data_IF_238096831165
#
_entry.id   IF_238096831165
#
_cell.length_a   1.000
_cell.length_b   1.000
_cell.length_c   1.000
_cell.angle_alpha   90.00
_cell.angle_beta   90.00
_cell.angle_gamma   90.00
#
_symmetry.space_group_name_H-M   'P 1'
#
loop_
_entity.id
_entity.type
_entity.pdbx_description
1 polymer ?
#
# COMPACT_ATOMS: atom_id res chain seq x y z
N UNK A 1 -68.17 -49.99 -1.76
CA UNK A 1 -68.29 -49.23 -0.95
C UNK A 1 -66.61 -48.86 -1.29
N UNK A 2 -66.50 -47.76 -2.53
CA UNK A 2 -65.23 -47.53 -2.95
C UNK A 2 -64.84 -45.82 -3.06
N UNK A 3 -63.99 -45.15 -2.32
CA UNK A 3 -63.40 -43.95 -1.87
C UNK A 3 -63.47 -43.31 -3.21
N UNK A 4 -63.84 -42.34 -3.37
CA UNK A 4 -63.70 -41.44 -4.62
C UNK A 4 -62.00 -40.40 -4.51
N UNK A 5 -61.44 -40.74 -5.45
CA UNK A 5 -59.91 -40.19 -5.35
C UNK A 5 -59.72 -38.56 -5.52
N UNK A 6 -59.11 -37.84 -5.00
CA UNK A 6 -59.00 -36.77 -4.44
C UNK A 6 -58.30 -36.18 -5.60
N UNK A 7 -58.64 -35.52 -6.72
CA UNK A 7 -57.16 -34.66 -7.31
C UNK A 7 -56.66 -33.35 -6.55
N UNK A 8 -55.84 -33.34 -5.93
CA UNK A 8 -54.66 -32.10 -5.72
C UNK A 8 -54.60 -31.38 -6.94
N UNK A 9 -55.50 -30.34 -6.63
CA UNK A 9 -55.03 -29.03 -7.43
C UNK A 9 -53.30 -28.53 -7.02
N UNK A 10 -52.65 -28.61 -8.06
CA UNK A 10 -51.07 -28.23 -7.88
C UNK A 10 -51.23 -26.77 -8.71
N UNK A 11 -50.70 -25.68 -7.72
CA UNK A 11 -50.51 -24.48 -7.97
C UNK A 11 -49.42 -23.97 -7.63
N UNK A 12 -48.70 -23.95 -9.14
CA UNK A 12 -47.30 -23.16 -9.27
C UNK A 12 -47.24 -21.62 -9.01
N UNK A 13 -47.00 -21.28 -7.72
CA UNK A 13 -46.84 -19.43 -7.81
C UNK A 13 -45.46 -19.44 -8.47
N UNK A 14 -45.06 -18.88 -9.53
CA UNK A 14 -44.08 -18.18 -9.90
C UNK A 14 -43.86 -17.00 -9.67
N UNK A 15 -42.69 -16.88 -8.35
CA UNK A 15 -42.37 -15.73 -8.02
C UNK A 15 -41.25 -15.42 -8.86
N UNK A 16 -41.82 -14.08 -9.58
CA UNK A 16 -40.60 -13.40 -10.23
C UNK A 16 -40.15 -12.43 -9.49
N UNK A 17 -38.80 -12.78 -8.90
CA UNK A 17 -38.09 -12.15 -8.21
C UNK A 17 -37.39 -11.22 -9.68
N UNK A 18 -38.16 -9.42 -9.30
CA UNK A 18 -37.01 -8.60 -9.91
C UNK A 18 -35.99 -8.75 -9.86
N UNK A 19 -34.75 -8.93 -10.31
CA UNK A 19 -33.91 -8.74 -10.13
C UNK A 19 -33.55 -7.49 -9.84
N UNK A 20 -33.52 -6.82 -8.34
CA UNK A 20 -32.93 -5.21 -8.51
C UNK A 20 -31.78 -5.54 -8.82
N UNK A 21 -31.45 -4.48 -10.23
CA UNK A 21 -30.05 -3.85 -10.42
C UNK A 21 -29.92 -2.70 -9.45
N UNK A 22 -28.68 -3.16 -8.28
CA UNK A 22 -28.45 -2.05 -7.19
C UNK A 22 -27.96 -1.48 -8.30
N UNK A 23 -28.02 -0.76 -9.41
CA UNK A 23 -27.55 0.68 -9.72
C UNK A 23 -26.82 1.18 -8.10
N UNK A 24 -25.42 1.00 -8.00
CA UNK A 24 -25.32 1.80 -7.22
C UNK A 24 -25.29 3.30 -7.73
N UNK A 25 -26.12 4.18 -6.84
CA UNK A 25 -26.56 5.65 -7.08
C UNK A 25 -25.48 6.22 -6.92
N UNK A 26 -24.53 6.46 -7.80
CA UNK A 26 -23.09 7.75 -7.71
C UNK A 26 -23.84 9.00 -7.15
N UNK A 27 -23.60 9.62 -6.78
CA UNK A 27 -23.42 11.18 -6.22
C UNK A 27 -22.45 11.58 -6.87
N UNK A 28 -23.40 12.54 -8.10
CA UNK A 28 -22.40 13.12 -9.24
C UNK A 28 -22.14 14.26 -8.64
N UNK A 29 -21.13 15.15 -8.18
CA UNK A 29 -20.97 16.40 -8.15
C UNK A 29 -21.57 17.75 -9.05
N UNK A 30 -22.59 18.58 -9.03
CA UNK A 30 -23.09 19.45 -9.69
C UNK A 30 -22.26 20.16 -10.42
N UNK A 31 -21.14 20.18 -10.28
CA UNK A 31 -20.08 21.29 -10.84
C UNK A 31 -18.30 20.41 -10.21
N UNK A 32 -17.30 20.52 -11.48
CA UNK A 32 -16.53 19.86 -10.90
C UNK A 32 -15.44 21.19 -9.82
N UNK A 33 -14.89 21.23 -9.18
CA UNK A 33 -14.04 21.99 -8.25
C UNK A 33 -13.11 22.72 -9.28
N UNK A 34 -12.53 22.21 -10.09
CA UNK A 34 -11.41 22.54 -11.15
C UNK A 34 -11.97 23.28 -12.32
N UNK A 35 -13.68 23.20 -12.08
CA UNK A 35 -14.30 24.70 -12.94
C UNK A 35 -13.63 25.87 -13.04
N UNK A 36 -13.52 26.52 -11.52
CA UNK A 36 -12.98 27.78 -11.31
C UNK A 36 -11.61 27.85 -10.73
N UNK A 37 -11.13 29.10 -10.64
CA UNK A 37 -9.39 29.19 -9.99
C UNK A 37 -8.30 28.71 -10.76
N UNK A 38 -7.45 29.75 -10.06
CA UNK A 38 -5.87 28.86 -10.21
C UNK A 38 -5.35 27.82 -9.90
N UNK A 39 -5.34 26.53 -10.97
CA UNK A 39 -4.96 24.93 -10.02
C UNK A 39 -3.45 24.64 -10.65
N UNK A 40 -3.10 24.33 -9.79
CA UNK A 40 -1.78 23.60 -9.72
C UNK A 40 -1.48 22.06 -9.42
N UNK A 41 -0.63 21.43 -10.55
CA UNK A 41 -0.74 19.92 -10.45
C UNK A 41 0.72 19.79 -9.93
N UNK A 42 0.92 18.43 -8.62
CA UNK A 42 2.43 18.29 -8.27
C UNK A 42 1.88 16.80 -7.80
N UNK A 43 3.02 15.95 -7.92
CA UNK A 43 3.40 14.77 -8.10
C UNK A 43 4.16 14.45 -6.52
N UNK A 44 3.49 13.10 -5.95
CA UNK A 44 4.42 12.82 -4.41
C UNK A 44 3.93 10.69 -5.56
N UNK A 45 5.69 10.58 -4.74
CA UNK A 45 5.48 8.97 -4.64
C UNK A 45 5.60 7.87 -3.58
N UNK A 46 5.35 9.11 -2.44
CA UNK A 46 5.91 8.24 -1.33
C UNK A 46 4.78 8.70 -0.43
N UNK A 47 4.04 7.70 0.92
CA UNK A 47 3.56 8.52 2.11
C UNK A 47 4.67 9.13 2.95
N UNK A 48 4.05 10.28 2.74
CA UNK A 48 4.77 11.21 3.66
C UNK A 48 4.23 12.70 4.17
N UNK A 49 4.97 13.39 5.19
CA UNK A 49 4.08 14.75 5.41
C UNK A 49 5.06 16.42 4.64
N UNK A 50 4.77 16.48 3.66
CA UNK A 50 4.99 17.62 2.77
C UNK A 50 4.98 18.71 3.17
N UNK A 51 5.95 19.57 3.17
CA UNK A 51 5.63 21.05 3.15
C UNK A 51 5.60 21.68 1.85
N UNK A 52 5.06 23.06 2.15
CA UNK A 52 5.06 24.07 0.96
C UNK A 52 5.14 25.36 1.58
N UNK A 53 6.35 26.20 1.64
CA UNK A 53 6.20 27.56 2.58
C UNK A 53 5.58 28.34 1.38
N UNK A 54 4.90 29.78 2.63
CA UNK A 54 4.07 30.76 1.96
C UNK A 54 4.74 30.71 0.56
N UNK A 55 6.44 31.51 0.46
CA UNK A 55 6.84 31.56 -0.08
C UNK A 55 6.22 31.28 -1.72
N UNK A 56 6.74 30.29 -1.66
CA UNK A 56 6.22 29.00 -2.52
C UNK A 56 4.64 29.16 -3.71
N UNK A 57 3.98 29.16 -2.47
CA UNK A 57 2.49 29.81 -3.27
C UNK A 57 2.73 31.27 -3.20
N UNK A 58 2.80 32.22 -2.83
CA UNK A 58 3.46 33.14 -3.87
C UNK A 58 3.80 33.32 -5.26
N UNK A 59 4.88 32.70 -5.21
CA UNK A 59 5.71 32.39 -6.76
C UNK A 59 5.12 31.37 -7.58
N UNK A 60 4.17 30.77 -7.35
CA UNK A 60 3.06 30.30 -8.25
C UNK A 60 1.67 31.51 -8.62
N UNK A 61 1.77 31.96 -7.98
CA UNK A 61 0.71 33.29 -7.83
C UNK A 61 -0.66 32.75 -7.97
N UNK A 62 -0.81 32.89 -6.85
CA UNK A 62 -1.73 32.01 -6.66
C UNK A 62 -2.73 33.18 -5.74
N UNK A 63 -4.08 33.44 -6.04
CA UNK A 63 -4.84 34.89 -5.75
C UNK A 63 -5.04 35.12 -4.78
N UNK A 64 -4.92 34.19 -3.60
CA UNK A 64 -4.91 34.18 -2.18
C UNK A 64 -4.01 33.03 -1.84
N UNK A 65 -2.69 33.38 -1.72
CA UNK A 65 -1.72 32.88 -0.74
C UNK A 65 -1.73 32.11 0.34
N UNK A 66 -2.75 33.69 1.21
CA UNK A 66 -2.69 33.17 2.44
C UNK A 66 -4.03 32.08 2.98
N UNK A 67 -4.68 31.75 1.99
CA UNK A 67 -5.76 31.04 1.99
C UNK A 67 -5.78 29.67 0.83
N UNK A 68 -4.61 28.97 1.11
CA UNK A 68 -4.19 27.78 0.34
C UNK A 68 -5.44 26.45 0.61
N UNK A 69 -5.72 26.16 -0.14
CA UNK A 69 -6.17 24.54 0.09
C UNK A 69 -5.50 23.53 -1.21
N UNK A 70 -5.27 22.29 -0.45
CA UNK A 70 -4.82 21.00 -1.51
C UNK A 70 -6.04 20.23 -1.62
N UNK A 71 -6.20 19.61 -3.03
CA UNK A 71 -7.24 18.79 -3.13
C UNK A 71 -6.32 17.33 -3.66
N UNK A 72 -7.64 15.84 -3.57
CA UNK A 72 -6.72 14.95 -4.40
C UNK A 72 -7.53 13.87 -4.20
N UNK A 73 -7.61 12.71 -4.23
CA UNK A 73 -8.36 11.67 -4.67
C UNK A 73 -7.68 10.22 -4.72
N UNK A 74 -6.18 9.97 -4.38
CA UNK A 74 -5.24 8.96 -4.19
C UNK A 74 -5.71 8.14 -3.33
N UNK A 75 -6.45 7.08 -3.54
CA UNK A 75 -6.84 5.94 -2.71
C UNK A 75 -6.22 4.88 -3.35
N UNK A 76 -5.24 4.75 -3.92
CA UNK A 76 -4.50 3.94 -4.35
C UNK A 76 -5.34 3.48 -5.92
N UNK A 77 -5.11 1.92 -6.41
CA UNK A 77 -5.38 1.25 -7.36
C UNK A 77 -7.05 1.34 -7.28
N UNK A 78 -7.52 1.98 -8.61
CA UNK A 78 -8.98 1.97 -8.83
C UNK A 78 -9.30 0.59 -9.17
N UNK A 79 -10.63 0.42 -8.96
CA UNK A 79 -10.87 -0.98 -9.38
C UNK A 79 -10.96 -1.01 -11.12
N UNK A 80 -10.70 -2.20 -11.41
CA UNK A 80 -11.10 -2.77 -12.84
C UNK A 80 -12.41 -2.83 -12.94
N UNK A 81 -13.23 -2.62 -11.88
CA UNK A 81 -14.93 -2.92 -11.90
C UNK A 81 -15.46 -1.23 -12.44
N UNK A 82 -16.38 -0.95 -13.01
CA UNK A 82 -16.88 0.17 -13.04
C UNK A 82 -18.32 -0.10 -11.61
N UNK A 83 -18.02 0.09 -10.48
CA UNK A 83 -18.36 -0.22 -9.31
C UNK A 83 -18.49 0.92 -8.72
N UNK A 84 -18.22 2.22 -9.14
CA UNK A 84 -18.34 3.84 -8.08
C UNK A 84 -18.28 3.64 -7.28
N UNK A 85 -16.69 3.35 -6.95
CA UNK A 85 -15.82 3.33 -5.34
C UNK A 85 -15.24 4.45 -5.20
N UNK A 86 -15.44 5.06 -6.52
CA UNK A 86 -13.96 6.45 -6.71
C UNK A 86 -14.92 7.85 -6.82
N UNK A 87 -14.20 8.54 -6.11
CA UNK A 87 -14.72 10.03 -5.56
C UNK A 87 -15.08 10.69 -7.52
N UNK A 88 -16.18 11.28 -7.38
CA UNK A 88 -16.62 11.70 -8.55
C UNK A 88 -15.88 13.10 -8.86
N UNK A 89 -15.34 13.59 -7.93
CA UNK A 89 -14.58 14.88 -8.05
C UNK A 89 -13.63 15.15 -6.91
N UNK A 90 -12.61 16.00 -7.11
CA UNK A 90 -11.55 15.84 -6.01
C UNK A 90 -11.98 16.31 -4.61
N UNK A 91 -11.56 15.87 -3.41
CA UNK A 91 -11.55 16.04 -2.34
C UNK A 91 -10.93 17.01 -1.34
N UNK A 92 -11.10 17.87 -1.22
CA UNK A 92 -9.91 18.95 -0.11
C UNK A 92 -9.57 18.16 1.27
N UNK A 93 -8.23 17.89 0.68
CA UNK A 93 -7.33 17.74 2.00
C UNK A 93 -7.03 18.62 3.23
N UNK A 94 -7.20 18.36 4.20
CA UNK A 94 -7.05 18.89 5.36
C UNK A 94 -5.43 19.20 5.97
N UNK A 95 -5.14 20.84 5.61
CA UNK A 95 -3.89 21.14 6.15
C UNK A 95 -3.25 21.53 7.01
N UNK A 96 -2.25 21.92 8.05
CA UNK A 96 -1.81 22.69 9.06
C UNK A 96 -1.73 23.75 8.25
N UNK A 97 -1.02 24.73 8.69
CA UNK A 97 -0.44 25.88 8.50
C UNK A 97 -0.17 26.59 9.88
N UNK A 98 1.70 26.65 10.29
CA UNK A 98 2.36 27.54 11.02
C UNK A 98 1.93 28.55 10.51
N UNK A 99 1.67 29.68 11.42
CA UNK A 99 1.05 30.84 11.57
C UNK A 99 2.27 31.80 11.82
N UNK A 100 3.67 31.53 12.50
CA UNK A 100 4.49 32.22 13.25
C UNK A 100 4.11 32.62 14.72
N UNK A 101 4.30 34.02 15.25
CA UNK A 101 3.78 34.70 16.32
C UNK A 101 2.29 35.75 15.86
N UNK A 102 2.50 36.27 14.91
CA UNK A 102 1.37 36.91 14.38
C UNK A 102 0.23 36.15 14.13
N UNK A 103 0.17 35.12 13.93
CA UNK A 103 -1.27 34.12 13.94
C UNK A 103 -2.07 34.29 12.24
N UNK A 104 -0.93 35.01 11.12
CA UNK A 104 -1.59 35.04 9.85
C UNK A 104 -0.40 34.51 9.14
N UNK A 105 -1.15 33.64 8.51
CA UNK A 105 0.04 32.98 6.87
C UNK A 105 0.09 33.70 5.89
N UNK A 106 1.71 33.74 6.25
CA UNK A 106 2.35 34.82 5.61
C UNK A 106 3.87 34.53 5.30
N UNK A 107 4.92 35.28 5.01
CA UNK A 107 6.23 35.42 4.40
C UNK A 107 6.64 34.80 5.60
N UNK A 108 7.40 33.43 5.43
CA UNK A 108 8.24 32.85 6.63
C UNK A 108 7.88 32.24 7.10
N UNK A 109 6.13 31.89 6.64
CA UNK A 109 5.56 30.48 7.07
C UNK A 109 5.45 28.98 6.42
N UNK A 110 5.10 27.85 6.71
CA UNK A 110 4.71 26.91 5.81
C UNK A 110 3.22 26.48 5.77
N UNK A 111 2.54 25.32 5.31
CA UNK A 111 1.65 24.64 5.47
C UNK A 111 2.39 23.10 5.29
N UNK A 112 1.63 21.95 6.07
CA UNK A 112 1.86 21.09 5.78
C UNK A 112 0.80 19.68 5.54
N UNK A 113 0.81 18.98 4.79
CA UNK A 113 -0.39 17.95 4.55
C UNK A 113 0.24 16.57 4.41
N UNK A 114 -0.13 15.58 4.63
CA UNK A 114 -0.10 14.04 4.30
C UNK A 114 -0.18 13.51 3.24
N UNK A 115 0.34 13.57 2.09
CA UNK A 115 0.70 12.98 0.64
C UNK A 115 0.75 11.41 0.99
N UNK A 116 0.11 10.64 0.46
CA UNK A 116 0.02 9.29 0.23
C UNK A 116 0.59 9.57 -1.19
N UNK A 117 1.31 8.35 -1.38
CA UNK A 117 2.15 7.61 -3.07
C UNK A 117 0.74 6.26 -3.15
N UNK A 118 1.37 5.69 -4.22
CA UNK A 118 0.06 5.08 -4.94
C UNK A 118 -0.16 3.36 -4.10
N UNK A 119 0.99 2.99 -3.70
CA UNK A 119 0.74 1.65 -2.80
C UNK A 119 0.16 1.69 -1.68
N UNK A 120 -0.54 0.67 -1.06
CA UNK A 120 -1.24 0.63 0.42
C UNK A 120 -0.80 -0.77 1.10
N UNK A 121 -0.95 -0.56 1.96
CA UNK A 121 -0.69 -1.86 3.28
C UNK A 121 -2.18 -1.69 3.59
N UNK A 122 -2.74 -3.11 3.09
CA UNK A 122 -4.26 -3.36 3.86
C UNK A 122 -4.00 -4.51 4.85
N UNK A 123 -4.14 -4.02 5.71
CA UNK A 123 -4.38 -5.18 7.58
C UNK A 123 -5.98 -5.91 7.01
N UNK A 124 -5.27 -7.15 7.20
CA UNK A 124 -6.25 -8.54 6.64
C UNK A 124 -6.74 -9.17 8.41
N UNK A 125 -7.97 -8.59 9.34
CA UNK A 125 -7.97 -8.94 10.53
C UNK A 125 -8.78 -10.34 10.61
N UNK A 126 -8.32 -11.25 9.78
CA UNK A 126 -8.94 -12.80 9.97
C UNK A 126 -7.49 -13.28 9.83
N UNK A 127 -6.63 -12.92 8.79
CA UNK A 127 -5.59 -13.71 9.32
C UNK A 127 -4.13 -13.01 10.22
N UNK A 128 -4.18 -11.59 9.97
CA UNK A 128 -3.32 -11.09 11.27
C UNK A 128 -2.27 -10.60 10.20
N UNK A 129 -2.36 -10.09 8.85
CA UNK A 129 -1.63 -9.83 8.24
C UNK A 129 -1.60 -9.04 7.48
N UNK A 130 -0.29 -8.36 6.73
CA UNK A 130 -0.61 -6.93 6.02
C UNK A 130 -0.87 -7.40 4.53
N UNK A 131 -1.61 -6.99 4.06
CA UNK A 131 -1.44 -7.11 1.90
C UNK A 131 -0.95 -6.01 1.28
N UNK A 132 0.34 -5.62 0.52
CA UNK A 132 0.72 -4.62 -0.22
C UNK A 132 -0.08 -4.71 -1.47
N UNK A 133 -0.89 -3.41 -1.72
CA UNK A 133 -1.54 -3.38 -3.01
C UNK A 133 -0.90 -2.22 -3.89
N UNK A 134 0.00 -3.18 -4.70
CA UNK A 134 0.34 -2.00 -5.76
C UNK A 134 -0.48 -1.00 -6.73
N UNK A 135 -0.14 0.61 -7.14
CA UNK A 135 -0.55 0.64 -8.85
C UNK A 135 -0.02 0.24 -9.78
N UNK A 136 -0.71 -0.49 -10.40
CA UNK A 136 -0.21 -1.37 -11.98
C UNK A 136 -0.18 -0.37 -13.30
N UNK A 137 -0.76 1.01 -12.73
CA UNK A 137 -0.34 1.75 -14.20
C UNK A 137 0.51 2.98 -13.74
N UNK A 138 0.76 3.56 -12.25
CA UNK A 138 1.35 4.57 -11.79
C UNK A 138 2.38 3.92 -10.35
N UNK A 139 2.93 4.78 -10.22
CA UNK A 139 4.15 4.17 -9.18
C UNK A 139 3.92 6.38 -8.77
N UNK A 140 3.06 7.21 -9.36
CA UNK A 140 3.27 8.43 -9.09
C UNK A 140 1.76 8.71 -9.06
N UNK A 141 1.50 9.74 -7.25
CA UNK A 141 0.56 10.40 -7.15
C UNK A 141 0.34 11.69 -7.32
N UNK A 142 -1.16 12.04 -7.67
CA UNK A 142 -1.15 13.49 -8.18
C UNK A 142 -1.81 14.43 -7.13
N UNK A 143 -1.91 15.41 -7.10
CA UNK A 143 -2.49 16.27 -6.03
C UNK A 143 -2.32 17.52 -6.55
N UNK A 144 -3.73 18.42 -6.54
CA UNK A 144 -3.90 20.03 -6.62
C UNK A 144 -3.73 20.79 -5.58
N UNK A 145 -3.44 22.09 -5.79
CA UNK A 145 -3.16 23.06 -5.00
C UNK A 145 -3.85 24.43 -5.20
N UNK A 146 -4.66 24.96 -4.94
CA UNK A 146 -5.32 26.25 -5.37
C UNK A 146 -5.36 26.97 -4.22
N UNK A 147 -6.41 28.22 -4.33
CA UNK A 147 -6.48 29.11 -3.18
C UNK A 147 -7.53 30.19 -3.25
N UNK A 148 -8.16 30.43 -2.10
CA UNK A 148 -9.59 30.87 -2.43
C UNK A 148 -9.64 32.25 -1.13
N UNK A 149 -10.57 33.18 -1.61
CA UNK A 149 -10.89 34.11 -0.69
C UNK A 149 -11.31 33.76 0.84
N UNK A 150 -11.94 32.69 1.29
CA UNK A 150 -12.25 32.10 2.50
C UNK A 150 -11.08 30.75 3.23
N UNK A 151 -10.95 30.66 4.13
CA UNK A 151 -10.06 29.64 4.36
C UNK A 151 -10.27 28.72 4.22
N UNK A 152 -9.40 27.45 3.65
CA UNK A 152 -9.71 25.90 3.19
C UNK A 152 -9.95 24.90 4.66
N UNK A 153 -9.79 23.92 3.91
CA UNK A 153 -9.97 22.79 4.99
C UNK A 153 -8.75 22.70 6.18
N UNK A 154 -9.19 22.65 7.85
CA UNK A 154 -7.99 22.43 8.10
C UNK A 154 -7.57 21.44 9.27
N UNK A 155 -6.20 20.62 9.68
CA UNK A 155 -6.82 19.93 10.45
C UNK A 155 -7.33 20.06 11.75
N UNK A 156 -8.47 19.45 12.21
CA UNK A 156 -8.65 20.01 13.75
C UNK A 156 -8.13 19.12 14.46
N UNK A 157 -8.42 18.86 15.89
CA UNK A 157 -8.44 17.95 17.27
C UNK A 157 -8.71 16.75 16.65
N UNK A 158 -8.05 15.38 16.85
CA UNK A 158 -8.53 14.63 17.18
C UNK A 158 -9.11 14.38 18.24
N UNK A 159 -10.68 13.44 18.14
CA UNK A 159 -11.28 12.82 19.10
C UNK A 159 -10.76 11.80 20.45
N UNK A 160 -10.22 12.51 21.41
CA UNK A 160 -9.75 11.52 22.32
C UNK A 160 -10.61 10.84 23.13
N UNK A 161 -10.15 9.45 23.28
CA UNK A 161 -10.86 8.40 24.24
C UNK A 161 -11.40 9.13 25.66
N UNK A 162 -12.96 8.82 25.62
CA UNK A 162 -13.31 9.04 26.98
C UNK A 162 -12.54 7.92 28.29
N UNK A 163 -12.59 6.49 28.06
CA UNK A 163 -11.78 5.83 29.01
C UNK A 163 -10.18 6.15 29.25
N UNK A 164 -10.18 5.40 30.50
CA UNK A 164 -8.44 6.07 30.04
C UNK A 164 -7.23 4.48 29.23
N UNK A 165 -6.73 4.36 28.94
CA UNK A 165 -5.91 3.67 28.15
C UNK A 165 -5.43 2.14 29.06
N UNK A 166 -5.94 1.42 28.16
CA UNK A 166 -6.09 -0.03 28.86
C UNK A 166 -4.67 -0.99 28.37
N UNK A 167 -4.22 -0.23 27.23
CA UNK A 167 -3.17 -0.90 25.87
C UNK A 167 -2.30 -0.12 25.88
N UNK A 168 -0.75 0.03 26.03
CA UNK A 168 0.08 0.78 25.90
C UNK A 168 1.00 0.00 24.47
N UNK A 169 1.08 0.89 23.75
CA UNK A 169 2.03 0.66 22.50
C UNK A 169 3.00 1.67 22.29
N UNK A 170 4.02 0.65 22.84
CA UNK A 170 5.47 1.65 22.71
C UNK A 170 6.43 0.59 21.43
N UNK A 171 5.54 -0.09 20.77
CA UNK A 171 6.35 -0.97 19.76
C UNK A 171 5.23 -1.01 18.20
N UNK A 172 5.72 -1.01 17.71
CA UNK A 172 4.39 -0.72 15.95
C UNK A 172 5.43 -1.77 15.12
N UNK A 173 4.36 -2.18 14.44
CA UNK A 173 4.53 -2.77 12.82
C UNK A 173 5.69 -1.80 11.86
N UNK A 174 6.59 -2.70 11.57
CA UNK A 174 7.41 -2.16 10.70
C UNK A 174 7.45 -2.76 9.45
N UNK A 175 6.54 -2.08 8.48
CA UNK A 175 6.46 -2.89 7.22
C UNK A 175 7.15 -1.94 6.11
N UNK A 176 7.54 -3.49 5.19
CA UNK A 176 8.90 -3.13 3.77
C UNK A 176 8.47 -3.97 2.49
N UNK A 177 8.16 -3.92 1.64
CA UNK A 177 8.28 -4.36 0.36
C UNK A 177 9.28 -3.95 -0.29
N UNK A 178 10.26 -4.84 -1.31
CA UNK A 178 11.02 -4.97 -2.24
C UNK A 178 10.23 -5.35 -3.63
N UNK A 179 10.06 -4.49 -4.12
CA UNK A 179 9.48 -5.21 -5.79
C UNK A 179 9.56 -4.05 -6.29
N UNK A 180 10.46 -4.67 -7.92
CA UNK A 180 11.03 -3.75 -8.62
C UNK A 180 10.52 -4.05 -10.20
N UNK A 181 9.88 -3.40 -11.23
CA UNK A 181 8.65 -3.58 -12.07
C UNK A 181 9.73 -3.42 -13.32
N UNK A 182 10.45 -4.57 -13.70
CA UNK A 182 11.61 -4.19 -14.45
C UNK A 182 11.14 -4.80 -15.98
N UNK A 183 10.66 -6.62 -15.57
CA UNK A 183 10.30 -6.81 -17.00
C UNK A 183 8.80 -7.74 -16.87
N UNK A 184 8.56 -7.49 -17.63
CA UNK A 184 6.95 -8.38 -17.92
C UNK A 184 7.65 -9.75 -19.41
N UNK A 185 7.59 -10.68 -18.67
CA UNK A 185 8.53 -11.93 -19.27
C UNK A 185 7.79 -12.40 -20.32
N UNK A 186 6.58 -11.73 -21.19
CA UNK A 186 5.71 -12.32 -22.34
C UNK A 186 5.24 -11.26 -22.81
N UNK A 187 5.82 -9.78 -22.55
CA UNK A 187 4.99 -8.54 -22.99
C UNK A 187 3.50 -8.71 -22.83
N UNK A 188 2.91 -9.39 -21.52
CA UNK A 188 1.32 -9.78 -21.38
C UNK A 188 1.12 -9.74 -20.19
N UNK A 189 -0.13 -9.07 -19.99
CA UNK A 189 -0.81 -9.05 -18.13
C UNK A 189 -0.33 -8.22 -17.76
N UNK A 190 -0.49 -8.36 -16.04
CA UNK A 190 0.28 -6.66 -15.03
C UNK A 190 1.33 -7.43 -14.60
N UNK A 191 1.57 -8.58 -14.46
CA UNK A 191 2.86 -9.07 -13.41
C UNK A 191 4.30 -8.17 -14.46
N UNK A 192 5.25 -7.98 -13.72
CA UNK A 192 6.73 -7.25 -13.62
C UNK A 192 7.30 -7.95 -12.68
N UNK A 193 8.67 -7.97 -13.01
CA UNK A 193 9.74 -8.75 -12.40
C UNK A 193 10.67 -8.29 -12.00
N UNK A 194 12.05 -8.27 -11.35
CA UNK A 194 13.28 -8.22 -11.52
C UNK A 194 14.14 -9.26 -11.50
N UNK A 195 15.08 -9.02 -12.54
CA UNK A 195 15.78 -10.12 -13.12
C UNK A 195 16.72 -10.04 -11.88
N UNK A 196 17.10 -11.61 -11.63
CA UNK A 196 17.73 -12.24 -10.39
C UNK A 196 18.94 -12.94 -11.57
N UNK A 197 20.41 -12.44 -10.61
CA UNK A 197 21.67 -12.85 -11.32
C UNK A 197 22.07 -14.19 -10.35
N UNK A 198 22.67 -15.17 -11.23
CA UNK A 198 23.48 -16.01 -10.63
C UNK A 198 24.63 -16.06 -10.44
N UNK A 199 25.22 -15.08 -10.57
CA UNK A 199 26.70 -14.50 -10.46
C UNK A 199 26.77 -13.51 -9.48
N UNK A 200 25.90 -12.61 -8.89
CA UNK A 200 25.47 -11.29 -7.88
C UNK A 200 23.93 -11.70 -7.54
N UNK A 201 24.24 -11.10 -5.90
CA UNK A 201 22.94 -11.22 -4.67
C UNK A 201 22.35 -9.61 -5.59
N UNK A 202 21.36 -9.93 -4.92
CA UNK A 202 20.31 -9.20 -5.20
C UNK A 202 19.75 -8.14 -3.21
N UNK A 203 20.88 -7.50 -3.65
CA UNK A 203 20.79 -6.50 -1.71
C UNK A 203 19.35 -5.81 -1.75
N UNK A 204 18.78 -5.91 -0.60
CA UNK A 204 17.86 -5.93 0.14
C UNK A 204 17.61 -5.28 1.08
N UNK A 205 17.59 -3.48 1.03
CA UNK A 205 17.80 -3.10 2.34
C UNK A 205 16.55 -2.68 2.69
N UNK A 206 15.45 -2.83 3.80
CA UNK A 206 14.14 -2.05 4.34
C UNK A 206 14.46 -0.66 5.09
N UNK A 207 15.77 -0.57 4.96
CA UNK A 207 15.88 0.81 6.17
C UNK A 207 15.06 0.78 7.04
N UNK A 208 15.00 -0.14 7.93
CA UNK A 208 14.37 -0.26 9.37
C UNK A 208 15.22 0.15 10.40
N UNK A 209 14.96 0.63 11.02
CA UNK A 209 15.45 1.07 12.78
C UNK A 209 14.88 0.56 13.83
N UNK A 210 15.25 0.76 14.53
CA UNK A 210 15.61 0.35 16.08
C UNK A 210 14.25 -0.99 15.89
N UNK A 211 14.34 -1.95 15.48
CA UNK A 211 13.86 -3.39 15.16
C UNK A 211 14.16 -3.66 16.66
N UNK A 212 12.82 -4.78 17.18
CA UNK A 212 12.93 -5.28 18.14
C UNK A 212 13.72 -7.11 18.28
N UNK A 213 14.65 -6.77 18.46
CA UNK A 213 15.35 -8.42 17.67
C UNK A 213 15.12 -9.68 18.51
N UNK A 214 14.51 -9.33 19.33
CA UNK A 214 13.85 -10.86 20.19
C UNK A 214 12.45 -10.89 19.47
N UNK A 215 12.00 -10.21 18.48
CA UNK A 215 10.84 -10.75 18.21
C UNK A 215 11.48 -10.97 16.51
N UNK A 216 10.23 -11.92 16.21
CA UNK A 216 10.52 -12.54 14.45
C UNK A 216 10.24 -11.13 13.81
N UNK A 217 10.73 -11.67 12.52
CA UNK A 217 10.34 -10.71 11.37
C UNK A 217 9.53 -11.89 10.37
N UNK A 218 8.26 -11.50 9.65
CA UNK A 218 7.74 -12.49 9.08
C UNK A 218 8.39 -12.10 7.51
N UNK A 219 8.52 -12.90 6.45
CA UNK A 219 8.72 -12.40 5.49
C UNK A 219 8.40 -13.44 4.43
N UNK A 220 7.23 -12.67 3.30
CA UNK A 220 7.12 -13.46 1.76
C UNK A 220 7.78 -13.52 0.69
N UNK A 221 8.26 -14.51 -0.11
CA UNK A 221 8.90 -14.04 -1.06
C UNK A 221 7.83 -14.51 -2.10
N UNK A 222 8.25 -13.93 -3.51
CA UNK A 222 7.02 -14.59 -4.49
C UNK A 222 8.75 -14.63 -5.85
N UNK A 223 8.65 -15.71 -6.24
CA UNK A 223 10.08 -15.63 -7.66
C UNK A 223 10.48 -16.52 -8.41
N UNK A 224 10.45 -16.55 -9.29
CA UNK A 224 10.10 -16.99 -10.30
C UNK A 224 11.47 -17.82 -11.04
N UNK A 225 11.70 -18.66 -11.62
CA UNK A 225 12.80 -19.38 -12.50
C UNK A 225 12.40 -20.08 -14.13
N UNK A 226 13.10 -19.73 -14.90
CA UNK A 226 12.71 -20.63 -16.14
C UNK A 226 14.28 -21.55 -16.40
N UNK A 227 14.16 -22.89 -16.10
CA UNK A 227 15.06 -23.52 -16.32
C UNK A 227 14.78 -24.95 -16.60
N UNK A 228 15.57 -25.67 -17.29
CA UNK A 228 15.21 -27.05 -17.72
C UNK A 228 15.12 -28.20 -16.03
N UNK A 229 16.26 -27.42 -15.52
CA UNK A 229 16.49 -28.10 -14.39
C UNK A 229 15.66 -27.41 -13.01
N UNK A 230 15.93 -28.08 -11.90
CA UNK A 230 15.62 -27.59 -10.48
C UNK A 230 16.70 -26.10 -10.31
N UNK A 231 15.71 -25.32 -9.74
CA UNK A 231 17.16 -24.19 -9.39
C UNK A 231 16.32 -23.48 -8.16
N UNK A 232 17.20 -22.63 -7.70
CA UNK A 232 17.09 -22.32 -6.01
C UNK A 232 17.47 -20.81 -5.52
N UNK A 233 16.29 -20.10 -5.26
CA UNK A 233 16.56 -18.47 -4.53
C UNK A 233 17.16 -18.84 -3.16
N UNK A 234 17.99 -17.91 -2.06
CA UNK A 234 17.82 -18.05 -0.90
C UNK A 234 17.78 -16.52 -0.21
N UNK A 235 16.99 -16.57 0.68
CA UNK A 235 17.01 -14.96 1.26
C UNK A 235 18.43 -15.15 2.45
N UNK A 236 19.22 -14.54 2.80
CA UNK A 236 20.22 -14.38 3.51
C UNK A 236 20.33 -13.09 4.44
N UNK A 237 20.82 -13.02 5.72
CA UNK A 237 20.80 -11.90 6.98
C UNK A 237 22.11 -12.23 7.50
N UNK A 238 23.27 -11.08 7.27
CA UNK A 238 24.28 -11.43 8.15
C UNK A 238 25.38 -12.99 7.66
N UNK A 239 25.00 -13.52 6.15
CA UNK A 239 25.36 -14.84 5.76
C UNK A 239 25.00 -15.66 6.21
N UNK A 240 23.46 -15.66 7.19
CA UNK A 240 22.94 -17.31 7.83
C UNK A 240 21.47 -16.99 6.82
N UNK A 241 21.12 -18.16 6.73
CA UNK A 241 20.09 -18.65 5.92
C UNK A 241 18.89 -17.94 6.53
N UNK A 242 17.76 -17.61 5.64
CA UNK A 242 16.09 -17.02 6.41
C UNK A 242 15.55 -18.50 5.77
N UNK A 243 15.47 -18.44 4.51
CA UNK A 243 14.94 -19.56 3.89
C UNK A 243 15.67 -19.95 2.44
N UNK A 244 15.53 -21.13 1.97
CA UNK A 244 16.30 -21.64 0.28
C UNK A 244 14.78 -21.99 0.04
N UNK A 245 14.22 -21.05 -1.44
CA UNK A 245 12.82 -21.48 -2.31
C UNK A 245 13.30 -22.42 -3.82
N UNK A 246 13.36 -23.38 -3.35
CA UNK A 246 13.33 -24.34 -4.69
C UNK A 246 11.85 -24.04 -5.51
N UNK A 247 12.64 -23.75 -7.38
CA UNK A 247 11.93 -23.97 -8.15
C UNK A 247 11.99 -24.67 -9.19
N UNK A 248 10.82 -25.53 -9.38
CA UNK A 248 11.24 -26.28 -10.61
C UNK A 248 11.57 -26.21 -11.67
N UNK A 249 11.97 -26.91 -12.45
CA UNK A 249 12.62 -26.69 -13.96
C UNK A 249 11.21 -27.01 -14.78
N UNK A 250 11.28 -26.86 -15.92
CA UNK A 250 9.81 -26.63 -16.76
C UNK A 250 10.55 -27.47 -17.97
N UNK A 251 9.11 -27.90 -19.04
CA UNK A 251 9.77 -28.30 -20.23
C UNK A 251 9.83 -26.67 -21.28
N UNK A 252 11.20 -27.06 -21.89
CA UNK A 252 11.59 -25.80 -22.42
C UNK A 252 11.28 -25.89 -23.69
N UNK A 253 11.21 -26.89 -24.45
CA UNK A 253 10.77 -27.19 -26.03
C UNK A 253 9.11 -26.76 -26.09
N UNK A 254 8.26 -26.75 -25.09
CA UNK A 254 6.75 -25.98 -25.48
C UNK A 254 6.51 -24.91 -26.10
N UNK A 255 6.07 -24.49 -27.32
CA UNK A 255 5.61 -23.34 -27.36
C UNK A 255 4.44 -22.70 -26.64
N UNK A 256 3.32 -23.40 -26.45
CA UNK A 256 2.41 -23.36 -24.89
C UNK A 256 2.36 -23.73 -23.51
N UNK A 257 3.57 -24.12 -23.32
CA UNK A 257 3.92 -24.18 -21.71
C UNK A 257 3.77 -23.21 -21.00
N UNK A 258 3.61 -23.67 -19.51
CA UNK A 258 4.78 -22.40 -18.77
C UNK A 258 6.01 -21.87 -18.94
N UNK A 259 6.04 -20.51 -19.07
CA UNK A 259 7.00 -19.59 -19.36
C UNK A 259 8.00 -19.94 -18.21
N UNK A 260 7.67 -19.64 -17.15
CA UNK A 260 8.55 -19.41 -15.88
C UNK A 260 7.55 -20.44 -14.98
N UNK A 261 8.07 -21.04 -14.00
CA UNK A 261 8.03 -21.58 -13.11
C UNK A 261 7.88 -20.53 -11.67
N UNK A 262 6.65 -20.57 -11.29
CA UNK A 262 6.62 -19.35 -9.70
C UNK A 262 6.80 -20.47 -8.77
N UNK A 263 7.25 -19.42 -7.50
CA UNK A 263 7.23 -20.11 -6.01
C UNK A 263 6.91 -19.44 -5.32
N UNK A 264 5.83 -19.37 -4.23
CA UNK A 264 5.30 -18.50 -3.03
C UNK A 264 5.87 -18.80 -1.54
N UNK A 265 7.00 -18.74 -1.19
CA UNK A 265 7.39 -18.89 0.35
C UNK A 265 7.23 -17.76 1.30
N UNK A 266 6.63 -18.27 2.42
CA UNK A 266 6.97 -17.57 3.52
C UNK A 266 7.37 -18.00 5.06
N UNK A 267 7.76 -17.11 5.86
CA UNK A 267 8.49 -17.96 7.13
C UNK A 267 8.69 -16.48 7.90
N UNK A 268 9.02 -17.02 8.98
CA UNK A 268 9.65 -16.46 10.50
C UNK A 268 11.08 -16.35 10.94
N UNK A 269 11.88 -15.42 11.30
CA UNK A 269 13.22 -15.39 11.76
C UNK A 269 13.40 -14.53 12.37
N UNK A 270 14.13 -14.29 13.40
CA UNK A 270 15.03 -13.56 14.34
C UNK A 270 15.48 -12.61 13.75
N UNK A 271 15.65 -11.26 13.52
CA UNK A 271 16.54 -10.25 12.83
C UNK A 271 17.73 -10.39 13.50
N UNK A 272 19.08 -10.62 12.63
CA UNK A 272 20.20 -10.17 13.49
C UNK A 272 20.94 -8.92 14.71
N UNK A 273 19.94 -7.76 13.47
CA UNK A 273 20.06 -6.53 13.99
C UNK A 273 18.70 -5.71 14.46
N UNK A 274 19.07 -4.89 15.22
CA UNK A 274 17.93 -4.00 14.92
C UNK A 274 17.71 -3.09 13.17
N UNK A 275 18.76 -3.14 12.34
CA UNK A 275 18.80 -2.35 11.01
C UNK A 275 19.12 -3.52 10.12
N UNK A 276 18.82 -4.68 9.87
CA UNK A 276 18.87 -5.71 9.07
C UNK A 276 18.93 -5.37 8.08
N UNK A 277 19.63 -5.87 6.90
CA UNK A 277 20.00 -6.08 5.53
C UNK A 277 20.52 -7.63 4.87
N UNK A 278 19.30 -7.54 3.84
CA UNK A 278 19.28 -8.81 3.31
C UNK A 278 19.62 -9.27 1.74
N UNK A 279 19.76 -10.01 1.72
CA UNK A 279 20.37 -10.37 0.06
C UNK A 279 19.66 -11.57 -0.28
N UNK A 280 19.21 -11.50 -1.31
CA UNK A 280 18.49 -12.77 -2.61
C UNK A 280 19.77 -13.32 -3.09
N UNK A 281 19.63 -14.26 -2.93
CA UNK A 281 20.79 -15.05 -4.21
C UNK A 281 20.14 -16.39 -5.29
N UNK A 282 20.83 -16.23 -6.45
CA UNK A 282 19.83 -17.08 -7.15
C UNK A 282 20.77 -18.42 -7.77
N UNK A 283 20.27 -19.29 -7.47
CA UNK A 283 21.20 -20.84 -7.77
C UNK A 283 20.77 -21.04 -9.43
N UNK A 284 21.99 -21.61 -10.78
CA UNK A 284 21.05 -22.40 -11.84
C UNK A 284 21.20 -23.32 -11.73
N UNK A 285 21.96 -24.32 -10.69
CA UNK A 285 22.43 -25.61 -10.40
C UNK A 285 23.22 -25.97 -11.98
N UNK A 286 24.16 -25.11 -12.40
CA UNK A 286 24.86 -25.40 -13.63
C UNK A 286 24.13 -25.57 -15.22
N UNK A 287 23.06 -25.00 -14.73
CA UNK A 287 22.64 -24.43 -16.38
C UNK A 287 22.25 -23.01 -16.70
N UNK A 288 23.32 -22.62 -17.51
CA UNK A 288 23.99 -21.12 -17.83
C UNK A 288 22.90 -20.36 -18.58
N UNK A 289 21.99 -20.85 -19.12
CA UNK A 289 20.88 -20.30 -19.93
C UNK A 289 19.64 -20.06 -18.81
N UNK A 290 19.46 -20.71 -17.78
CA UNK A 290 18.46 -20.66 -16.52
C UNK A 290 18.50 -18.93 -16.47
N UNK A 291 17.18 -18.36 -16.39
CA UNK A 291 17.04 -17.53 -15.78
C UNK A 291 15.91 -17.16 -14.69
N UNK A 292 16.28 -16.27 -13.11
CA UNK A 292 15.79 -16.20 -12.40
C UNK A 292 15.13 -14.69 -11.91
N UNK A 293 13.82 -14.59 -11.61
CA UNK A 293 12.94 -13.35 -11.14
C UNK A 293 12.31 -13.59 -9.51
N UNK A 294 12.93 -11.92 -9.39
CA UNK A 294 12.18 -11.89 -7.69
C UNK A 294 11.12 -11.20 -9.07
N UNK A 295 9.77 -11.36 -7.60
CA UNK A 295 7.96 -10.65 -8.13
C UNK A 295 8.16 -9.45 -6.66
N UNK A 296 8.27 -10.26 -5.61
CA UNK A 296 8.19 -8.99 -4.45
C UNK A 296 9.06 -9.97 -3.34
N UNK A 297 9.46 -9.32 -2.08
CA UNK A 297 9.56 -9.82 -1.30
C UNK A 297 9.25 -8.52 0.16
N UNK A 298 8.23 -9.61 0.57
CA UNK A 298 7.81 -8.85 1.65
C UNK A 298 7.97 -8.78 3.22
N UNK A 299 8.03 -7.56 3.76
CA UNK A 299 8.83 -7.84 5.47
C UNK A 299 7.78 -7.19 6.67
N UNK A 300 7.36 -8.08 7.61
CA UNK A 300 6.47 -7.30 8.23
C UNK A 300 7.68 -8.03 9.83
N UNK A 301 8.29 -6.57 10.30
CA UNK A 301 8.51 -6.30 11.66
C UNK A 301 7.87 -6.08 13.03
N UNK A 302 8.52 -5.87 13.92
CA UNK A 302 8.34 -5.01 14.94
C UNK A 302 9.53 -3.87 15.57
N UNK A 303 9.24 -2.76 15.92
CA UNK A 303 9.87 -1.56 15.96
C UNK A 303 9.53 -0.72 17.25
N UNK A 304 10.75 -0.59 17.80
CA UNK A 304 10.09 0.29 19.06
C UNK A 304 9.73 1.72 18.53
N UNK A 305 8.63 2.58 19.09
CA UNK A 305 8.24 3.87 18.89
C UNK A 305 9.45 4.82 19.35
N UNK A 306 10.54 5.26 18.18
CA UNK A 306 11.06 6.47 18.24
C UNK A 306 10.97 7.83 17.12
N UNK A 307 10.66 9.00 17.32
CA UNK A 307 10.57 10.07 16.39
C UNK A 307 12.17 10.40 16.09
N UNK A 308 12.80 9.95 15.06
CA UNK A 308 14.35 10.87 14.83
C UNK A 308 14.14 12.22 14.24
N UNK A 309 12.99 12.93 14.66
CA UNK A 309 12.72 14.58 13.74
C UNK A 309 12.32 14.30 11.99
N UNK A 310 12.65 13.31 11.74
CA UNK A 310 11.62 13.26 10.11
C UNK A 310 9.82 12.41 10.34
N UNK A 311 9.53 12.26 9.12
CA UNK A 311 8.52 11.22 9.22
C UNK A 311 8.55 10.31 9.62
N UNK A 312 7.55 9.85 10.84
CA UNK A 312 7.16 8.60 11.39
C UNK A 312 5.46 8.54 11.19
N UNK A 313 5.26 7.30 10.75
CA UNK A 313 4.03 6.71 11.41
C UNK A 313 4.15 5.64 12.25
N UNK A 314 3.10 5.12 13.23
CA UNK A 314 2.99 4.42 13.71
C UNK A 314 1.45 3.25 13.58
N UNK A 315 1.76 1.97 13.86
CA UNK A 315 0.51 1.60 13.66
C UNK A 315 0.86 -0.20 13.72
N UNK A 316 0.28 -0.40 15.04
CA UNK A 316 0.24 -1.85 16.02
C UNK A 316 -1.12 -2.38 15.57
N UNK A 317 -1.02 -3.44 14.73
CA UNK A 317 -2.08 -4.58 14.62
C UNK A 317 -2.04 -4.97 16.11
N UNK A 318 -1.72 -5.04 16.91
CA UNK A 318 -1.83 -5.80 18.54
C UNK A 318 -2.91 -4.93 19.30
N UNK A 319 -2.75 -3.65 18.81
CA UNK A 319 -3.95 -2.89 19.72
C UNK A 319 -4.67 -2.60 19.67
N UNK A 320 -5.59 -3.55 18.24
CA UNK A 320 -6.62 -3.57 17.81
C UNK A 320 -7.66 -4.68 18.77
N UNK A 321 -8.53 -4.29 19.64
CA UNK A 321 -9.66 -5.06 20.26
C UNK A 321 -10.65 -4.57 20.91
N UNK A 322 -11.90 -5.45 21.12
CA UNK A 322 -12.90 -4.68 21.44
C UNK A 322 -12.84 -4.52 22.86
N UNK A 323 -13.01 -2.74 22.70
CA UNK A 323 -12.63 -2.02 24.20
C UNK A 323 -11.20 -1.99 24.42
N UNK A 324 -10.26 -2.10 23.39
CA UNK A 324 -9.08 -1.72 23.66
C UNK A 324 -8.96 -0.16 23.42
N UNK A 325 -8.57 0.58 24.55
CA UNK A 325 -8.02 2.17 24.26
C UNK A 325 -6.45 2.09 24.51
N UNK A 326 -5.74 2.63 22.87
CA UNK A 326 -4.50 2.67 23.34
C UNK A 326 -3.59 4.00 23.40
N UNK A 327 -2.80 3.53 24.44
CA UNK A 327 -1.94 5.05 24.40
C UNK A 327 -0.65 4.11 23.63
N UNK A 328 -0.41 5.27 22.47
CA UNK A 328 0.99 5.31 21.76
C UNK A 328 2.07 6.09 22.65
N UNK A 329 3.32 5.30 23.07
CA UNK A 329 4.12 5.83 23.65
C UNK A 329 5.15 5.82 22.32
N UNK A 330 5.93 7.40 22.54
CA UNK A 330 7.50 7.83 21.21
C UNK A 330 8.21 7.97 21.95
#
# INVERSE_FOLDING_TARGET
MLKPVQIACFAIVLSFLNPTLIGIAQNYSPSSVLSKGKWFKFAVTEDNIYRIDYLRLKQLGLDYPSNPRIFGNNQGQLSYYNDGSQPDDLMEISIYTYNGSDGIFNEGDYLLFYGKGTGRWIFDSTTGDYNHVRHNYSDTAFYFITSGPAQGKRIGPAHEPLMQANFNSAVSDALYIHEVESENLIHSGREWYQPASYSRDTEVNPGFKDLVTSEKIKYTIRVLARASVSTSFRITENGSVLSTIHVNGINLATTTGTYAQAMLTGGEALPFSPEPVYKVSFTNNGEVSAKGWIDYLTLHARRQNKFDGKFAQYTDSRSVGNGNVTEFTI
#
